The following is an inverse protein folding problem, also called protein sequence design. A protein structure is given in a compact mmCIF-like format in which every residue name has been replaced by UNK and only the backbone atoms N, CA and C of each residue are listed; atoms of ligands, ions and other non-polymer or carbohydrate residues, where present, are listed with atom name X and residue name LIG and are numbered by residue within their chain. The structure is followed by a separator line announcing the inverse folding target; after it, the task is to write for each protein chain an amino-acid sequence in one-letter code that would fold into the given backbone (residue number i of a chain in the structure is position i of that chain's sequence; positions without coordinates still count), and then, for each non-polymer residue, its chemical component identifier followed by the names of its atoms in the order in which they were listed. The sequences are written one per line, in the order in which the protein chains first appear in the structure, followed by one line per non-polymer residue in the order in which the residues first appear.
data_IF_892250515725
#
_entry.id   IF_892250515725
#
_cell.length_a   1.000
_cell.length_b   1.000
_cell.length_c   1.000
_cell.angle_alpha   90.00
_cell.angle_beta   90.00
_cell.angle_gamma   90.00
#
_symmetry.space_group_name_H-M   'P 1'
#
loop_
_entity.id
_entity.type
_entity.pdbx_description
1 polymer ?
#
# COMPACT_ATOMS: atom_id res chain seq x y z
N UNK A 1 21.72 0.20 -2.23
CA UNK A 1 20.63 -0.95 -2.78
C UNK A 1 19.81 0.40 -3.40
N UNK A 2 19.70 0.31 -4.78
CA UNK A 2 18.58 1.30 -5.67
C UNK A 2 17.71 0.66 -6.25
N UNK A 3 16.34 1.18 -5.41
CA UNK A 3 15.23 0.69 -5.46
C UNK A 3 14.25 1.75 -7.03
N UNK A 4 13.52 0.42 -7.68
CA UNK A 4 12.14 1.19 -8.32
C UNK A 4 13.28 2.53 -9.36
N UNK A 5 13.94 1.31 -10.22
CA UNK A 5 15.03 2.31 -11.36
C UNK A 5 14.27 2.50 -12.84
N UNK A 6 14.01 3.14 -13.11
CA UNK A 6 13.25 3.52 -14.41
C UNK A 6 13.96 3.69 -15.38
N UNK A 7 14.93 4.62 -15.75
CA UNK A 7 15.70 4.64 -16.62
C UNK A 7 16.38 3.77 -17.50
N UNK A 8 15.45 3.92 -18.66
CA UNK A 8 16.17 2.62 -19.90
C UNK A 8 17.49 3.00 -20.38
N UNK A 9 18.11 4.08 -20.00
CA UNK A 9 19.63 5.50 -20.20
C UNK A 9 20.33 4.53 -19.93
N UNK A 10 21.49 4.14 -21.21
CA UNK A 10 23.05 3.61 -20.15
C UNK A 10 23.73 4.33 -19.81
N UNK A 11 23.58 5.63 -20.31
CA UNK A 11 24.23 7.13 -19.23
C UNK A 11 24.10 7.49 -18.50
N UNK A 12 22.26 7.57 -18.33
CA UNK A 12 22.02 7.57 -16.79
C UNK A 12 22.83 6.83 -15.70
N UNK A 13 22.74 5.56 -16.09
CA UNK A 13 23.41 4.64 -15.37
C UNK A 13 24.61 4.46 -15.18
N UNK A 14 25.31 4.91 -16.26
CA UNK A 14 27.16 5.00 -16.00
C UNK A 14 27.03 6.90 -15.14
N UNK A 15 26.25 7.43 -14.84
CA UNK A 15 26.35 8.38 -13.83
C UNK A 15 25.63 7.74 -13.00
N UNK A 16 25.00 7.61 -12.62
CA UNK A 16 24.39 6.91 -10.80
C UNK A 16 25.38 5.68 -10.47
N UNK A 17 26.02 5.24 -11.31
CA UNK A 17 27.09 4.10 -10.60
C UNK A 17 28.83 5.00 -10.59
N UNK A 18 29.02 5.69 -11.31
CA UNK A 18 30.03 5.94 -11.00
C UNK A 18 30.63 6.74 -9.71
N UNK A 19 29.89 6.86 -8.74
CA UNK A 19 30.35 6.67 -7.33
C UNK A 19 30.60 5.43 -6.87
N UNK A 20 30.52 4.61 -6.98
CA UNK A 20 30.12 3.49 -6.65
C UNK A 20 31.92 2.28 -6.82
N UNK A 21 32.60 2.65 -7.83
CA UNK A 21 33.70 2.71 -8.59
C UNK A 21 34.70 2.89 -7.56
N UNK A 22 34.52 3.57 -6.60
CA UNK A 22 35.63 4.16 -5.26
C UNK A 22 35.43 2.89 -4.00
N UNK A 23 34.27 1.87 -4.14
CA UNK A 23 33.46 1.21 -2.95
C UNK A 23 34.35 -0.04 -2.82
N UNK A 24 34.72 -0.34 -1.79
CA UNK A 24 35.59 -1.29 -1.37
C UNK A 24 35.43 -2.74 -2.28
N UNK A 25 36.87 -3.53 -2.25
CA UNK A 25 36.62 -4.86 -2.99
C UNK A 25 35.71 -5.62 -2.28
N UNK A 26 34.97 -6.35 -3.00
CA UNK A 26 33.69 -7.20 -3.19
C UNK A 26 32.34 -6.51 -2.41
N UNK A 27 32.19 -4.82 -2.90
CA UNK A 27 31.09 -4.34 -2.61
C UNK A 27 29.97 -4.98 -3.48
N UNK A 28 28.61 -4.92 -3.08
CA UNK A 28 27.51 -5.71 -4.24
C UNK A 28 26.16 -4.69 -4.46
N UNK A 29 26.13 -4.01 -5.04
CA UNK A 29 24.60 -2.94 -5.80
C UNK A 29 23.48 -4.25 -6.08
N UNK A 30 22.54 -4.11 -5.22
CA UNK A 30 21.53 -4.76 -5.93
C UNK A 30 20.61 -3.48 -6.16
N UNK A 31 19.83 -3.90 -7.06
CA UNK A 31 18.96 -3.28 -7.67
C UNK A 31 17.36 -3.69 -8.12
N UNK A 32 16.52 -3.06 -7.90
CA UNK A 32 15.00 -3.48 -8.11
C UNK A 32 14.73 -3.19 -9.85
N UNK A 33 14.01 -3.59 -10.39
CA UNK A 33 13.20 -2.89 -11.65
C UNK A 33 11.66 -3.86 -12.07
N UNK A 34 11.10 -3.09 -12.64
CA UNK A 34 10.34 -3.12 -13.43
C UNK A 34 10.52 -3.54 -15.04
N UNK A 35 11.43 -2.86 -15.85
CA UNK A 35 11.71 -2.88 -16.83
C UNK A 35 13.22 -3.65 -17.07
N UNK A 36 12.66 -5.42 -17.70
CA UNK A 36 13.27 -6.36 -18.00
C UNK A 36 14.59 -6.14 -18.84
N UNK A 37 14.44 -4.96 -19.97
CA UNK A 37 15.00 -4.31 -21.07
C UNK A 37 15.79 -3.47 -20.52
N UNK A 38 15.91 -2.81 -19.13
CA UNK A 38 17.14 -2.12 -18.74
C UNK A 38 18.14 -3.27 -18.02
N UNK A 39 17.75 -4.44 -18.04
CA UNK A 39 18.49 -5.65 -17.03
C UNK A 39 18.94 -6.11 -18.21
N UNK A 40 18.84 -6.02 -19.29
CA UNK A 40 19.56 -6.87 -20.57
C UNK A 40 20.69 -5.67 -21.08
N UNK A 41 20.42 -4.72 -21.50
CA UNK A 41 21.35 -3.41 -21.70
C UNK A 41 22.51 -3.41 -20.53
N UNK A 42 22.00 -3.91 -19.56
CA UNK A 42 23.18 -3.69 -18.46
C UNK A 42 24.19 -4.91 -18.41
N UNK A 43 23.68 -6.07 -19.22
CA UNK A 43 24.85 -7.36 -19.16
C UNK A 43 24.33 -8.32 -17.86
N UNK A 44 23.17 -7.99 -16.84
CA UNK A 44 23.57 -8.46 -15.78
C UNK A 44 22.78 -10.02 -15.91
N UNK A 45 23.85 -10.61 -15.54
CA UNK A 45 23.58 -12.25 -15.43
C UNK A 45 23.08 -13.13 -14.58
N UNK A 46 22.95 -12.16 -13.20
CA UNK A 46 22.23 -12.51 -12.18
C UNK A 46 20.51 -12.16 -12.23
N UNK A 47 19.38 -12.63 -12.70
CA UNK A 47 18.25 -12.40 -12.75
C UNK A 47 17.60 -12.79 -11.70
N UNK A 48 17.52 -12.01 -11.01
CA UNK A 48 15.88 -12.63 -9.60
C UNK A 48 15.04 -12.44 -10.11
N UNK A 49 14.54 -13.00 -11.27
CA UNK A 49 13.15 -12.86 -11.11
C UNK A 49 11.68 -13.51 -9.82
N UNK A 50 11.61 -12.15 -9.32
CA UNK A 50 10.48 -12.45 -7.85
C UNK A 50 9.63 -13.73 -8.71
N UNK A 51 9.49 -14.53 -7.96
CA UNK A 51 8.67 -16.05 -8.01
C UNK A 51 7.23 -15.14 -7.05
N UNK A 52 5.75 -15.86 -7.83
CA UNK A 52 4.71 -15.84 -7.49
C UNK A 52 4.85 -16.88 -5.60
N UNK A 53 4.39 -16.63 -4.69
CA UNK A 53 4.16 -16.78 -3.64
C UNK A 53 3.57 -18.47 -3.49
N UNK A 54 3.76 -19.06 -2.67
CA UNK A 54 2.37 -20.35 -2.27
C UNK A 54 0.81 -20.19 -1.70
N UNK A 55 0.29 -20.85 -2.68
CA UNK A 55 -1.08 -20.58 -2.64
C UNK A 55 -1.08 -20.23 -0.64
N UNK A 56 -0.76 -21.38 -0.22
CA UNK A 56 -0.69 -21.25 1.17
C UNK A 56 -0.21 -19.83 2.08
N UNK A 57 0.92 -19.42 1.38
CA UNK A 57 1.48 -18.29 2.20
C UNK A 57 0.45 -16.76 1.56
N UNK A 58 0.26 -16.88 0.59
CA UNK A 58 -0.79 -15.98 0.08
C UNK A 58 -1.90 -15.86 1.01
N UNK A 59 -2.48 -17.05 1.14
CA UNK A 59 -3.57 -17.31 1.80
C UNK A 59 -3.53 -16.91 3.55
N UNK A 60 -2.22 -17.10 4.21
CA UNK A 60 -1.84 -16.78 4.93
C UNK A 60 -1.28 -15.23 4.85
N UNK A 61 -1.14 -14.50 4.47
CA UNK A 61 -0.72 -12.85 4.04
C UNK A 61 -1.66 -12.53 4.60
N UNK A 62 -2.95 -12.96 3.67
CA UNK A 62 -4.29 -12.38 3.72
C UNK A 62 -4.65 -12.72 4.91
N UNK A 63 -4.88 -13.43 5.31
CA UNK A 63 -5.43 -13.77 7.17
C UNK A 63 -4.60 -13.04 7.69
N UNK A 64 -3.05 -12.41 7.58
CA UNK A 64 -2.52 -11.42 8.54
C UNK A 64 -3.01 -10.34 8.53
N UNK A 65 -3.17 -10.15 7.22
CA UNK A 65 -3.82 -8.49 6.77
C UNK A 65 -5.25 -8.14 7.34
N UNK A 66 -6.37 -9.28 7.21
CA UNK A 66 -7.88 -9.42 7.55
C UNK A 66 -8.05 -9.47 8.76
N UNK A 67 -7.07 -10.39 9.51
CA UNK A 67 -7.69 -11.55 10.81
C UNK A 67 -6.47 -10.71 12.10
N UNK A 68 -5.51 -9.89 11.45
CA UNK A 68 -4.12 -9.46 12.60
C UNK A 68 -3.85 -11.20 13.07
N UNK A 69 -4.40 -12.34 11.83
CA UNK A 69 -4.00 -13.91 12.58
C UNK A 69 -2.50 -14.43 11.55
N UNK A 70 -2.08 -15.63 11.85
CA UNK A 70 -1.41 -16.36 10.70
C UNK A 70 -2.08 -16.97 9.92
N UNK A 71 -3.46 -17.07 10.49
CA UNK A 71 -4.10 -17.93 9.11
C UNK A 71 -5.72 -17.70 9.69
N UNK A 72 -6.26 -18.98 9.22
CA UNK A 72 -8.22 -18.90 9.50
C UNK A 72 -8.98 -20.01 10.88
N UNK A 73 -7.50 -20.69 11.53
CA UNK A 73 -8.03 -21.72 12.59
C UNK A 73 -8.99 -21.03 13.24
N UNK A 74 -9.03 -20.03 13.86
CA UNK A 74 -9.91 -19.16 15.07
C UNK A 74 -11.11 -18.82 14.01
N UNK A 75 -11.28 -18.24 13.05
CA UNK A 75 -12.25 -18.27 11.76
C UNK A 75 -12.30 -19.03 10.65
N UNK A 76 -13.04 -20.44 10.94
CA UNK A 76 -12.67 -21.49 10.05
C UNK A 76 -14.05 -20.74 8.70
N UNK A 77 -14.94 -20.82 8.94
CA UNK A 77 -16.45 -19.87 8.28
C UNK A 77 -15.92 -18.62 7.38
N UNK A 78 -14.94 -17.71 7.58
CA UNK A 78 -14.64 -16.37 6.96
C UNK A 78 -12.99 -17.06 6.24
N UNK A 79 -12.77 -18.93 5.59
CA UNK A 79 -12.03 -18.79 5.27
C UNK A 79 -11.82 -19.15 3.62
N UNK A 80 -13.55 -19.73 3.43
CA UNK A 80 -13.87 -20.06 2.15
C UNK A 80 -13.77 -18.71 1.18
N UNK A 81 -14.44 -17.58 1.95
CA UNK A 81 -14.77 -15.99 1.45
C UNK A 81 -12.74 -15.28 1.21
N UNK A 82 -12.00 -15.77 2.22
CA UNK A 82 -10.72 -15.20 2.16
C UNK A 82 -9.94 -15.83 1.04
N UNK A 83 -10.15 -16.92 0.84
CA UNK A 83 -9.41 -17.45 -0.36
C UNK A 83 -10.42 -17.05 -2.26
N UNK A 84 -11.77 -17.10 -1.58
CA UNK A 84 -12.30 -16.17 -2.57
C UNK A 84 -11.51 -14.87 -3.52
N UNK A 85 -11.44 -14.33 -2.22
CA UNK A 85 -10.69 -13.31 -2.11
C UNK A 85 -9.20 -12.89 -2.48
N UNK A 86 -8.51 -13.61 -2.46
CA UNK A 86 -7.36 -14.18 -2.52
C UNK A 86 -7.37 -14.30 -4.40
N UNK A 87 -7.92 -15.31 -4.92
CA UNK A 87 -8.55 -15.67 -6.48
C UNK A 87 -8.33 -14.36 -7.20
N UNK A 88 -9.35 -13.46 -6.43
CA UNK A 88 -10.00 -12.12 -7.27
C UNK A 88 -8.48 -11.18 -7.07
N UNK A 89 -7.26 -11.49 -6.41
CA UNK A 89 -6.37 -10.52 -6.32
C UNK A 89 -5.32 -11.37 -6.98
N UNK A 90 -5.66 -12.47 -7.94
CA UNK A 90 -4.47 -13.11 -7.96
C UNK A 90 -3.12 -13.61 -7.51
N UNK A 91 -3.32 -13.31 -6.06
CA UNK A 91 -2.76 -13.72 -5.27
C UNK A 91 -1.28 -12.71 -5.45
N UNK A 92 -1.34 -11.74 -5.26
CA UNK A 92 -0.53 -10.68 -5.52
C UNK A 92 -0.57 -9.85 -4.09
N UNK A 93 0.80 -10.03 -3.49
CA UNK A 93 0.73 -10.25 -1.78
C UNK A 93 0.09 -8.40 -1.90
N UNK A 94 0.59 -7.49 -2.66
CA UNK A 94 0.07 -5.99 -2.92
C UNK A 94 -1.39 -5.90 -2.72
N UNK A 95 -2.12 -6.38 -3.80
CA UNK A 95 -3.39 -6.16 -4.07
C UNK A 95 -4.22 -6.87 -2.83
N UNK A 96 -3.66 -7.94 -1.99
CA UNK A 96 -4.39 -8.24 -0.90
C UNK A 96 -4.74 -7.35 0.66
N UNK A 97 -3.68 -6.98 0.33
CA UNK A 97 -3.28 -5.66 1.83
C UNK A 97 -4.42 -4.87 1.86
N UNK A 98 -4.97 -4.60 0.82
CA UNK A 98 -5.98 -3.62 0.90
C UNK A 98 -7.10 -4.25 0.95
N UNK A 99 -7.69 -4.88 0.69
CA UNK A 99 -8.92 -5.43 1.07
C UNK A 99 -9.13 -6.43 2.60
N UNK A 100 -7.80 -6.88 2.95
CA UNK A 100 -7.42 -7.65 3.92
C UNK A 100 -7.45 -6.18 5.41
N UNK A 101 -6.71 -5.23 4.53
CA UNK A 101 -6.96 -4.53 6.07
C UNK A 101 -8.04 -3.34 5.46
N UNK A 102 -9.18 -3.21 5.06
CA UNK A 102 -10.36 -2.65 4.64
C UNK A 102 -11.24 -4.07 5.61
N UNK A 103 -11.16 -5.19 5.68
CA UNK A 103 -11.64 -6.10 6.18
C UNK A 103 -11.16 -6.40 8.06
N UNK A 104 -10.10 -5.61 7.77
CA UNK A 104 -9.94 -5.57 9.28
C UNK A 104 -10.60 -4.57 10.48
N UNK A 105 -10.99 -3.83 9.61
CA UNK A 105 -11.84 -2.25 10.33
C UNK A 105 -13.21 -3.00 10.50
N UNK A 106 -13.51 -3.91 9.74
CA UNK A 106 -15.10 -4.51 10.15
C UNK A 106 -15.18 -5.59 11.37
N UNK A 107 -16.54 -5.83 11.40
CA UNK A 107 -16.79 -6.98 12.29
C UNK A 107 -16.33 -8.45 11.41
N UNK A 108 -15.87 -9.47 12.35
CA UNK A 108 -15.77 -10.60 11.78
C UNK A 108 -16.60 -11.36 11.36
N UNK A 109 -17.78 -10.76 11.24
CA UNK A 109 -19.30 -11.79 10.45
C UNK A 109 -19.12 -12.25 9.36
N UNK A 110 -19.86 -12.97 8.53
CA UNK A 110 -19.16 -13.48 7.44
C UNK A 110 -20.23 -12.69 6.33
N UNK A 111 -20.95 -12.35 6.61
CA UNK A 111 -22.28 -11.11 5.61
C UNK A 111 -20.95 -9.94 5.64
N UNK A 112 -20.32 -9.07 5.99
CA UNK A 112 -19.02 -8.18 5.28
C UNK A 112 -18.27 -9.05 4.69
N UNK A 113 -17.46 -10.31 5.02
CA UNK A 113 -16.76 -10.73 3.80
C UNK A 113 -17.19 -11.43 2.57
N UNK A 114 -18.67 -11.48 2.21
CA UNK A 114 -19.68 -12.33 1.42
C UNK A 114 -19.75 -11.11 0.86
N UNK A 115 -20.28 -9.96 1.34
CA UNK A 115 -20.46 -8.25 0.57
C UNK A 115 -18.84 -8.44 -0.25
N UNK A 116 -17.92 -7.81 0.46
CA UNK A 116 -16.76 -7.74 0.07
C UNK A 116 -16.59 -8.79 -1.29
N UNK A 117 -16.63 -9.50 -1.54
CA UNK A 117 -16.42 -11.30 -2.41
C UNK A 117 -16.81 -10.45 -3.61
N UNK A 118 -18.37 -10.60 -3.39
CA UNK A 118 -19.75 -10.14 -4.23
C UNK A 118 -19.80 -8.59 -4.96
N UNK A 119 -18.98 -8.11 -4.58
CA UNK A 119 -18.22 -6.63 -4.76
C UNK A 119 -18.87 -6.17 -6.41
N UNK A 120 -19.54 -5.30 -6.84
CA UNK A 120 -19.36 -5.47 -8.64
C UNK A 120 -18.17 -4.53 -9.14
N UNK A 121 -17.24 -4.11 -7.74
CA UNK A 121 -16.31 -3.39 -8.34
C UNK A 121 -15.23 -4.45 -8.96
N UNK A 122 -15.13 -5.82 -8.59
CA UNK A 122 -14.60 -7.03 -9.10
C UNK A 122 -14.65 -6.97 -10.47
N UNK A 123 -15.91 -6.28 -11.20
CA UNK A 123 -16.10 -6.78 -12.72
C UNK A 123 -15.77 -5.74 -13.65
N UNK A 124 -15.37 -4.53 -12.57
CA UNK A 124 -15.22 -3.29 -13.59
C UNK A 124 -13.95 -3.30 -13.93
N UNK A 125 -12.84 -4.18 -14.13
CA UNK A 125 -11.73 -3.94 -14.53
C UNK A 125 -11.19 -4.89 -14.64
N UNK A 126 -10.12 -5.43 -15.99
CA UNK A 126 -8.98 -6.50 -16.61
C UNK A 126 -7.61 -5.93 -16.42
N UNK A 127 -8.06 -4.43 -15.53
CA UNK A 127 -6.62 -3.80 -16.06
C UNK A 127 -5.44 -3.55 -14.55
N UNK A 128 -5.74 -4.21 -13.89
CA UNK A 128 -4.84 -3.88 -12.32
C UNK A 128 -5.25 -4.45 -11.52
N UNK A 129 -5.16 -5.26 -10.55
CA UNK A 129 -6.00 -5.75 -9.56
C UNK A 129 -5.45 -4.80 -8.23
N UNK A 130 -4.76 -4.17 -7.85
CA UNK A 130 -4.19 -3.08 -7.08
C UNK A 130 -5.57 -2.33 -7.19
N UNK A 131 -5.58 -1.82 -8.27
CA UNK A 131 -6.16 -0.55 -8.58
C UNK A 131 -7.82 -0.68 -8.16
N UNK A 132 -8.22 -1.89 -8.40
CA UNK A 132 -9.44 -2.55 -7.98
C UNK A 132 -9.74 -2.86 -6.26
N UNK A 133 -8.47 -3.37 -5.56
CA UNK A 133 -8.16 -3.27 -3.99
C UNK A 133 -8.40 -1.88 -3.63
N UNK A 134 -7.58 -0.82 -4.12
CA UNK A 134 -7.37 0.36 -3.86
C UNK A 134 -9.02 1.25 -3.84
N UNK A 135 -9.93 1.11 -5.14
CA UNK A 135 -11.00 1.35 -5.34
C UNK A 135 -12.02 1.00 -4.36
N UNK A 136 -12.21 -0.17 -3.97
CA UNK A 136 -12.87 -0.77 -3.06
C UNK A 136 -12.44 -0.31 -1.62
N UNK A 137 -11.24 -0.24 -1.25
CA UNK A 137 -11.60 0.40 0.17
C UNK A 137 -11.65 1.94 0.08
N UNK A 138 -11.52 3.04 -1.12
CA UNK A 138 -11.99 4.22 -1.54
C UNK A 138 -13.06 4.77 -1.33
N UNK A 139 -14.06 3.15 -2.12
CA UNK A 139 -15.56 3.72 -1.98
C UNK A 139 -16.47 3.40 -0.52
N UNK A 140 -15.19 2.92 0.51
CA UNK A 140 -15.87 2.49 1.84
C UNK A 140 -15.44 3.65 2.71
N UNK A 141 -14.65 4.59 2.26
CA UNK A 141 -14.51 5.74 2.86
C UNK A 141 -15.71 6.56 3.38
N UNK A 142 -15.69 7.71 4.33
CA UNK A 142 -16.22 8.42 4.49
C UNK A 142 -15.97 9.89 3.96
N UNK A 143 -17.58 10.76 3.46
CA UNK A 143 -17.05 12.11 2.64
C UNK A 143 -15.47 12.64 3.34
N UNK A 144 -15.78 12.79 4.50
CA UNK A 144 -14.24 13.54 4.94
C UNK A 144 -13.03 12.67 4.73
N UNK A 145 -12.69 12.00 4.96
CA UNK A 145 -11.73 10.81 4.69
C UNK A 145 -11.28 10.37 3.40
N UNK A 146 -12.71 10.74 1.96
CA UNK A 146 -12.31 10.48 0.66
C UNK A 146 -11.67 12.24 0.36
N UNK A 147 -12.45 13.33 1.04
CA UNK A 147 -11.96 14.58 0.86
C UNK A 147 -10.36 14.89 1.62
N UNK A 148 -10.13 14.45 2.50
CA UNK A 148 -8.57 14.19 3.17
C UNK A 148 -7.52 13.76 2.06
N UNK A 149 -7.93 12.56 1.39
CA UNK A 149 -7.19 11.65 0.88
C UNK A 149 -7.29 12.55 -0.28
N UNK A 150 -8.20 13.19 -1.27
CA UNK A 150 -8.11 13.64 -2.12
C UNK A 150 -7.28 14.84 -2.40
N UNK A 151 -7.27 15.78 -0.74
CA UNK A 151 -5.90 16.74 -0.80
C UNK A 151 -4.61 16.07 -1.02
N UNK A 152 -4.41 15.19 -0.30
CA UNK A 152 -3.45 14.31 -0.14
C UNK A 152 -2.31 14.17 -1.64
N UNK A 153 -3.55 13.63 -2.82
CA UNK A 153 -2.95 13.72 -3.81
C UNK A 153 -2.27 15.08 -5.16
N UNK A 154 -2.43 16.25 -4.24
CA UNK A 154 -1.86 16.93 -4.57
C UNK A 154 -0.38 17.22 -4.17
N UNK A 155 0.17 16.80 -3.42
CA UNK A 155 1.45 16.75 -3.08
C UNK A 155 2.34 15.77 -4.25
N UNK A 156 3.84 16.03 -4.25
CA UNK A 156 4.45 15.67 -5.60
C UNK A 156 4.39 13.92 -5.20
N UNK A 157 4.76 13.49 -6.12
CA UNK A 157 5.12 11.95 -6.06
C UNK A 157 6.58 11.63 -5.46
N UNK A 158 6.66 11.03 -4.43
CA UNK A 158 7.12 11.09 -3.01
C UNK A 158 7.43 11.77 -2.24
N UNK A 159 6.51 12.68 -2.27
CA UNK A 159 6.63 13.82 -1.15
C UNK A 159 6.13 13.21 0.28
N UNK A 160 7.56 13.70 1.20
CA UNK A 160 7.39 13.17 2.23
C UNK A 160 6.94 14.30 3.29
N UNK A 161 5.66 13.56 4.01
CA UNK A 161 5.07 14.65 5.29
C UNK A 161 5.20 14.03 6.36
N UNK A 162 5.73 15.00 7.82
CA UNK A 162 5.33 14.77 8.95
C UNK A 162 3.86 14.77 9.46
N UNK A 163 3.45 13.67 10.42
CA UNK A 163 2.13 13.50 10.74
C UNK A 163 1.28 14.95 10.58
N UNK A 164 2.07 15.19 11.89
CA UNK A 164 1.79 16.39 12.51
C UNK A 164 1.67 17.86 11.33
N UNK A 165 2.10 18.11 10.37
CA UNK A 165 2.03 18.83 9.44
C UNK A 165 1.14 18.45 8.43
N UNK A 166 0.88 17.43 8.12
CA UNK A 166 -0.21 16.91 7.40
C UNK A 166 -1.83 17.30 8.36
N UNK A 167 -1.78 16.90 9.47
CA UNK A 167 -3.08 17.39 10.22
C UNK A 167 -3.60 19.28 10.27
N UNK A 168 -2.23 19.67 10.86
CA UNK A 168 -2.02 21.13 10.22
C UNK A 168 -2.20 21.53 9.08
N UNK A 169 -2.30 21.23 8.28
CA UNK A 169 -3.34 21.45 6.70
C UNK A 169 -4.50 21.16 6.79
N UNK A 170 -4.90 19.74 6.84
CA UNK A 170 -6.25 19.79 7.22
C UNK A 170 -7.05 20.59 8.12
N UNK A 171 -6.31 21.29 9.12
CA UNK A 171 -7.39 21.91 9.82
C UNK A 171 -6.50 23.74 9.31
N UNK A 172 -5.97 24.45 8.54
CA UNK A 172 -5.83 25.21 7.84
C UNK A 172 -6.71 25.52 6.87
N UNK A 173 -7.05 24.32 6.09
CA UNK A 173 -8.31 24.22 4.93
C UNK A 173 -9.47 23.75 5.53
N UNK A 174 -9.51 23.86 6.90
CA UNK A 174 -10.76 23.39 7.19
C UNK A 174 -11.50 22.36 6.88
N UNK A 175 -11.07 21.50 6.38
CA UNK A 175 -11.53 20.04 6.57
C UNK A 175 -12.02 19.57 7.84
N UNK A 176 -11.77 19.89 8.98
CA UNK A 176 -11.59 18.66 10.25
C UNK A 176 -12.99 20.03 10.65
N UNK A 177 -13.58 20.67 10.31
CA UNK A 177 -14.66 21.05 10.79
C UNK A 177 -16.36 20.36 10.88
N UNK A 178 -16.31 19.31 12.12
CA UNK A 178 -17.72 18.97 12.13
C UNK A 178 -18.69 19.59 13.27
N UNK A 179 -19.57 20.05 13.02
CA UNK A 179 -20.58 20.97 13.64
C UNK A 179 -20.67 20.15 14.69
N UNK A 180 -21.00 18.43 14.83
CA UNK A 180 -21.56 17.66 16.16
C UNK A 180 -20.43 17.37 16.91
N UNK A 181 -19.54 17.35 16.76
CA UNK A 181 -18.47 16.30 17.46
C UNK A 181 -17.94 17.28 18.64
N UNK A 182 -18.03 17.17 19.78
CA UNK A 182 -17.61 17.45 20.99
C UNK A 182 -15.52 17.82 20.82
N UNK A 183 -14.91 16.88 20.37
CA UNK A 183 -13.50 16.98 20.05
C UNK A 183 -12.83 17.80 19.10
N UNK A 184 -11.75 17.72 19.69
CA UNK A 184 -10.72 19.14 19.08
C UNK A 184 -10.34 18.37 17.91
N UNK A 185 -10.08 19.60 17.32
CA UNK A 185 -9.28 19.69 15.83
C UNK A 185 -8.30 18.69 15.43
N UNK A 186 -7.73 18.44 16.85
CA UNK A 186 -6.17 17.84 16.35
C UNK A 186 -6.26 16.22 16.19
N UNK A 187 -7.30 16.16 17.55
CA UNK A 187 -7.65 14.77 17.91
C UNK A 187 -8.63 14.24 16.67
N UNK A 188 -9.42 15.09 15.96
CA UNK A 188 -10.43 14.60 15.05
C UNK A 188 -9.20 14.04 13.64
N UNK A 189 -8.11 14.87 13.72
CA UNK A 189 -7.28 14.85 12.44
C UNK A 189 -6.47 13.62 12.96
N UNK A 190 -6.32 13.19 14.09
CA UNK A 190 -5.55 12.06 14.30
C UNK A 190 -6.13 10.19 13.95
N UNK A 191 -7.21 10.64 14.66
CA UNK A 191 -8.35 9.80 14.25
C UNK A 191 -8.48 9.18 12.81
N UNK A 192 -8.60 10.43 12.13
CA UNK A 192 -8.72 10.31 10.38
C UNK A 192 -7.33 9.47 9.99
N UNK A 193 -6.51 10.23 10.41
CA UNK A 193 -5.02 9.64 9.93
C UNK A 193 -5.20 8.43 9.85
N UNK A 194 -5.07 8.15 11.08
CA UNK A 194 -4.79 6.62 12.06
C UNK A 194 -6.36 5.66 11.00
N UNK A 195 -6.88 5.95 10.49
CA UNK A 195 -8.19 5.32 9.50
C UNK A 195 -7.21 5.16 8.62
N UNK A 196 -7.15 6.05 8.09
CA UNK A 196 -6.29 6.20 6.34
C UNK A 196 -5.31 5.09 6.29
N UNK A 197 -4.21 5.24 7.41
CA UNK A 197 -3.13 4.98 7.98
C UNK A 197 -3.57 3.01 7.87
N UNK A 198 -4.86 2.72 8.68
CA UNK A 198 -4.98 1.21 8.79
C UNK A 198 -5.76 0.94 7.77
N UNK A 199 -5.80 1.36 6.71
CA UNK A 199 -6.90 0.92 5.79
C UNK A 199 -5.79 1.59 4.68
N UNK A 200 -4.52 1.28 4.68
CA UNK A 200 -3.29 1.23 3.53
C UNK A 200 -3.17 2.33 2.71
N UNK A 201 -4.11 3.05 2.58
CA UNK A 201 -3.71 4.74 2.15
C UNK A 201 -2.44 5.62 2.43
N UNK A 202 -2.43 5.19 3.67
CA UNK A 202 -0.99 5.97 3.88
C UNK A 202 0.07 5.08 4.13
N UNK A 203 1.78 4.98 3.99
CA UNK A 203 2.35 3.87 4.06
C UNK A 203 3.35 4.28 5.32
N UNK A 204 4.03 3.70 6.74
CA UNK A 204 5.31 4.52 7.29
C UNK A 204 6.51 3.99 6.46
N UNK A 205 7.05 4.86 6.06
CA UNK A 205 8.32 5.22 5.90
C UNK A 205 9.47 4.96 6.86
N UNK A 206 9.94 4.34 7.45
CA UNK A 206 11.62 4.30 8.58
C UNK A 206 12.26 4.83 7.88
N UNK A 207 12.77 6.01 7.68
CA UNK A 207 14.14 6.26 6.98
C UNK A 207 14.92 6.65 7.83
N UNK A 208 14.92 6.89 9.07
CA UNK A 208 15.57 7.01 10.38
C UNK A 208 14.77 7.43 11.62
N UNK A 209 15.74 6.98 12.60
CA UNK A 209 15.11 7.91 14.01
C UNK A 209 13.94 8.77 14.02
N UNK A 210 12.55 8.87 14.70
CA UNK A 210 11.95 9.78 15.13
C UNK A 210 11.22 10.60 13.52
N UNK A 211 11.47 9.93 12.33
CA UNK A 211 10.30 10.82 11.06
C UNK A 211 9.78 9.61 10.71
N UNK A 212 8.27 9.77 10.75
CA UNK A 212 6.99 9.08 9.93
C UNK A 212 7.26 9.52 9.36
N UNK A 213 7.57 8.98 7.51
CA UNK A 213 7.48 9.83 6.37
C UNK A 213 6.38 8.79 5.59
N UNK A 214 5.33 9.05 5.36
CA UNK A 214 4.03 8.71 4.56
C UNK A 214 4.34 8.87 2.89
N UNK A 215 4.12 7.50 2.48
CA UNK A 215 3.90 7.33 0.85
C UNK A 215 2.01 7.52 0.34
N UNK A 216 1.57 7.66 -0.51
CA UNK A 216 0.03 7.77 -1.09
C UNK A 216 0.22 6.43 -1.80
N UNK A 217 -0.58 5.31 -1.56
CA UNK A 217 -0.96 4.69 -2.65
C UNK A 217 -2.18 5.35 -3.68
N UNK A 218 -1.76 6.18 -4.24
CA UNK A 218 -2.05 6.75 -5.70
C UNK A 218 -1.97 5.57 -6.97
#
# INVERSE_FOLDING_TARGET
MLDDVWSESYEDWMTLVSPFHTCAPQSKIIMTTRKVQLLKTLGCDHLNHMQTLSHDYVVSLFAQHALGAMNFDSHPLLRPHGEGIVKKCDGLPLALRVPGRLLRTKTKEEEEWKELLNSDIWRLGKRDEIILALRLSYHDLSASLKQLFAYCSLFPYVYMCDKDDLILLWMAKGFLNQSSSNKSMDRLGLEYFEELLSRSFLQNMRLMKNQCLWYMIC
#
